data_IF_004474893474
#
_entry.id   IF_004474893474
#
_cell.length_a   1.000
_cell.length_b   1.000
_cell.length_c   1.000
_cell.angle_alpha   90.00
_cell.angle_beta   90.00
_cell.angle_gamma   90.00
#
_symmetry.space_group_name_H-M   'P 1'
#
loop_
_entity.id
_entity.type
_entity.pdbx_description
1 polymer ?
#
# COMPACT_ATOMS: atom_id res chain seq x y z
N UNK A 1 6.91 0.73 25.84
CA UNK A 1 6.73 0.16 24.35
C UNK A 1 7.05 1.58 23.42
N UNK A 2 7.81 1.85 22.48
CA UNK A 2 8.14 2.65 21.62
C UNK A 2 7.03 2.46 20.70
N UNK A 3 6.29 3.50 20.87
CA UNK A 3 4.99 3.51 19.05
C UNK A 3 5.63 3.06 18.24
N UNK A 4 5.05 2.34 17.62
CA UNK A 4 4.95 1.93 16.02
C UNK A 4 6.68 0.80 15.92
N UNK A 5 7.25 0.93 16.88
CA UNK A 5 8.54 -0.22 16.87
C UNK A 5 8.25 -1.69 16.31
N UNK A 6 8.66 -1.66 15.10
CA UNK A 6 8.34 -3.54 14.91
C UNK A 6 9.50 -4.40 15.63
N UNK A 7 8.73 -5.18 16.51
CA UNK A 7 9.80 -5.90 16.78
C UNK A 7 10.08 -7.58 16.56
N UNK A 8 9.00 -8.07 15.66
CA UNK A 8 9.43 -8.99 14.61
C UNK A 8 10.19 -8.28 13.24
N UNK A 9 10.85 -7.30 13.45
CA UNK A 9 11.74 -7.04 12.20
C UNK A 9 13.19 -7.88 11.88
N UNK A 10 13.69 -8.48 11.71
CA UNK A 10 14.73 -9.35 11.18
C UNK A 10 15.35 -8.71 10.18
N UNK A 11 16.95 -8.07 10.17
CA UNK A 11 17.81 -7.87 9.57
C UNK A 11 18.05 -8.56 8.09
N UNK A 12 17.41 -8.54 7.00
CA UNK A 12 18.30 -9.83 6.06
C UNK A 12 19.71 -10.10 6.06
N UNK A 13 20.18 -11.12 6.53
CA UNK A 13 21.58 -11.33 6.36
C UNK A 13 21.72 -12.10 4.65
N UNK A 14 21.83 -11.34 4.44
CA UNK A 14 22.65 -11.45 2.78
C UNK A 14 24.03 -11.87 2.45
N UNK A 15 25.19 -12.52 2.34
CA UNK A 15 26.37 -12.55 2.05
C UNK A 15 26.57 -12.60 0.23
N UNK A 16 25.30 -12.13 -0.44
CA UNK A 16 25.50 -11.45 -2.03
C UNK A 16 24.60 -11.26 -2.24
N UNK A 17 24.31 -10.06 -3.18
CA UNK A 17 23.51 -9.02 -4.05
C UNK A 17 22.49 -9.85 -4.80
N UNK A 18 21.33 -10.06 -4.17
CA UNK A 18 20.48 -10.45 -4.99
C UNK A 18 19.46 -10.40 -6.50
N UNK A 19 19.42 -10.51 -7.20
CA UNK A 19 18.65 -9.81 -8.71
C UNK A 19 17.57 -9.46 -8.31
N UNK A 20 17.26 -8.30 -8.01
CA UNK A 20 15.61 -7.34 -7.60
C UNK A 20 15.86 -6.28 -8.24
N UNK A 21 14.33 -6.37 -8.37
CA UNK A 21 13.50 -4.64 -8.20
C UNK A 21 13.71 -4.24 -7.40
N UNK A 22 14.56 -2.89 -7.47
CA UNK A 22 14.57 -2.00 -6.27
C UNK A 22 13.51 -0.54 -6.71
N UNK A 23 12.24 -0.50 -6.21
CA UNK A 23 11.34 0.57 -6.15
C UNK A 23 12.19 1.95 -6.05
N UNK A 24 12.39 1.91 -4.30
CA UNK A 24 13.32 3.32 -4.40
C UNK A 24 14.17 2.85 -3.00
N UNK A 25 15.21 3.63 -3.05
CA UNK A 25 16.90 3.69 -2.27
C UNK A 25 16.14 3.94 -0.89
N UNK A 26 16.88 3.60 0.04
CA UNK A 26 16.64 3.60 1.77
C UNK A 26 16.71 5.20 2.24
N UNK A 27 16.25 5.74 1.65
CA UNK A 27 16.11 7.70 2.11
C UNK A 27 14.72 7.95 2.35
N UNK A 28 14.52 9.26 2.59
CA UNK A 28 13.06 9.98 2.99
C UNK A 28 12.91 10.10 2.02
N UNK A 29 11.53 10.64 1.37
CA UNK A 29 10.82 11.02 0.68
C UNK A 29 11.21 10.71 -0.99
N UNK A 30 11.23 9.32 -0.88
CA UNK A 30 11.47 8.78 -2.42
C UNK A 30 10.19 8.02 -2.95
N UNK A 31 10.33 8.37 -4.36
CA UNK A 31 9.07 7.67 -5.10
C UNK A 31 9.75 6.82 -6.51
N UNK A 32 9.13 5.70 -7.01
CA UNK A 32 10.04 4.96 -8.10
C UNK A 32 8.32 4.53 -8.75
N UNK A 33 8.68 4.23 -10.03
CA UNK A 33 7.35 3.19 -10.70
C UNK A 33 8.39 2.27 -11.77
N UNK A 34 7.72 1.11 -11.44
CA UNK A 34 8.15 0.43 -13.11
C UNK A 34 6.78 0.23 -13.69
N UNK A 35 6.69 -0.29 -15.11
CA UNK A 35 5.42 0.16 -15.55
C UNK A 35 5.97 -1.27 -16.57
N UNK A 36 4.82 -2.15 -17.33
CA UNK A 36 5.07 -2.83 -18.09
C UNK A 36 4.69 -2.05 -19.57
N UNK A 37 5.45 -2.16 -20.23
CA UNK A 37 5.27 -1.39 -21.37
C UNK A 37 4.18 -1.28 -22.67
N UNK A 38 3.59 -2.75 -22.51
CA UNK A 38 2.85 -2.94 -23.50
C UNK A 38 1.84 -3.19 -22.40
N UNK A 39 0.18 -2.01 -22.95
CA UNK A 39 -1.30 -1.87 -22.81
C UNK A 39 -1.37 -3.67 -22.71
N UNK A 40 -2.23 -3.88 -21.71
CA UNK A 40 -2.83 -4.86 -21.30
C UNK A 40 -4.43 -4.63 -21.21
N UNK A 41 -5.26 -5.37 -21.77
CA UNK A 41 -6.56 -5.98 -21.63
C UNK A 41 -7.18 -6.50 -20.60
N UNK A 42 -7.42 -6.05 -19.52
CA UNK A 42 -7.46 -5.88 -18.22
C UNK A 42 -9.52 -6.53 -18.31
N UNK A 43 -10.32 -5.95 -18.99
CA UNK A 43 -12.10 -6.91 -19.41
C UNK A 43 -12.45 -8.12 -19.37
N UNK A 44 -11.18 -8.97 -19.41
CA UNK A 44 -11.21 -10.58 -19.40
C UNK A 44 -10.84 -11.01 -17.91
N UNK A 45 -10.32 -10.07 -16.92
CA UNK A 45 -9.78 -10.71 -15.92
C UNK A 45 -8.18 -11.09 -16.12
N UNK A 46 -7.83 -10.98 -15.17
CA UNK A 46 -6.00 -10.87 -14.85
C UNK A 46 -5.86 -12.00 -13.84
N UNK A 47 -4.46 -12.59 -13.69
CA UNK A 47 -3.87 -12.91 -12.33
C UNK A 47 -2.36 -12.60 -12.60
N UNK A 48 -1.92 -12.07 -11.36
CA UNK A 48 -0.33 -12.02 -11.10
C UNK A 48 -0.17 -12.12 -9.79
N UNK A 49 1.15 -13.25 -9.65
CA UNK A 49 2.06 -13.32 -8.62
C UNK A 49 3.43 -12.62 -8.50
N UNK A 50 3.86 -12.39 -7.60
CA UNK A 50 5.25 -11.67 -7.31
C UNK A 50 5.54 -11.68 -5.46
N UNK A 51 6.71 -11.78 -5.91
CA UNK A 51 7.19 -11.38 -4.12
C UNK A 51 7.69 -10.57 -4.03
N UNK A 52 7.70 -9.58 -2.75
CA UNK A 52 8.17 -8.55 -2.14
C UNK A 52 8.88 -8.82 -0.83
N UNK A 53 9.74 -7.81 -0.38
CA UNK A 53 10.32 -7.73 1.11
C UNK A 53 10.47 -6.03 0.99
N UNK A 54 10.43 -6.08 2.31
CA UNK A 54 10.46 -4.92 2.97
C UNK A 54 11.54 -4.20 3.24
N UNK A 55 12.91 -3.80 3.25
CA UNK A 55 14.34 -3.81 3.93
C UNK A 55 14.75 -2.54 4.13
N UNK A 56 15.98 -3.01 5.01
CA UNK A 56 16.48 -1.11 5.06
C UNK A 56 15.99 -0.06 5.87
N UNK A 57 15.09 -0.39 6.70
CA UNK A 57 14.05 0.24 7.37
C UNK A 57 14.53 1.43 8.36
N UNK A 58 14.20 2.32 8.73
CA UNK A 58 14.90 3.60 9.15
C UNK A 58 14.53 3.27 10.55
N UNK A 59 16.06 3.47 11.45
CA UNK A 59 16.60 2.92 12.51
C UNK A 59 16.72 3.80 14.03
N UNK A 60 15.48 4.76 14.12
CA UNK A 60 15.96 5.88 15.42
C UNK A 60 16.34 5.10 16.52
N UNK A 61 17.50 5.93 17.18
CA UNK A 61 17.73 5.61 18.87
C UNK A 61 17.58 6.89 19.69
N UNK A 62 17.26 6.77 20.78
CA UNK A 62 17.31 8.02 21.27
C UNK A 62 17.88 7.32 22.86
N UNK A 63 18.93 7.75 23.38
CA UNK A 63 19.91 8.15 24.23
C UNK A 63 18.85 8.70 25.74
N UNK A 64 18.24 7.83 26.64
CA UNK A 64 17.54 7.98 27.59
C UNK A 64 18.88 8.44 28.68
N UNK A 65 18.93 9.38 29.23
CA UNK A 65 19.57 10.50 30.23
C UNK A 65 18.91 10.43 31.27
N UNK A 66 19.43 10.51 32.80
CA UNK A 66 18.82 11.11 34.02
C UNK A 66 18.42 12.41 34.31
N UNK A 67 17.61 13.07 34.83
CA UNK A 67 16.60 13.92 34.99
C UNK A 67 17.92 15.04 34.80
N UNK A 68 19.08 15.33 35.61
CA UNK A 68 20.35 16.11 35.50
C UNK A 68 20.81 16.02 33.99
N UNK A 69 20.68 14.96 33.05
CA UNK A 69 21.13 15.36 31.88
C UNK A 69 23.00 14.78 31.99
N UNK A 70 23.40 14.32 33.87
CA UNK A 70 24.89 14.18 33.70
C UNK A 70 25.01 12.83 33.26
N UNK A 71 24.22 11.81 33.28
CA UNK A 71 24.76 10.58 32.87
C UNK A 71 23.52 10.21 32.16
N UNK A 72 24.45 9.23 30.89
CA UNK A 72 23.58 8.03 29.97
C UNK A 72 24.01 6.91 30.70
N UNK A 73 21.78 6.44 30.63
CA UNK A 73 21.20 5.74 31.45
C UNK A 73 21.06 4.17 31.09
N UNK A 74 20.55 4.43 29.48
CA UNK A 74 20.66 3.25 28.44
C UNK A 74 19.76 3.90 26.97
N UNK A 75 20.14 3.70 25.92
CA UNK A 75 19.79 3.32 24.77
C UNK A 75 18.74 2.77 24.35
N UNK A 76 17.74 3.15 23.74
CA UNK A 76 16.42 2.57 23.66
C UNK A 76 16.41 2.91 21.24
N UNK A 77 16.79 1.91 20.98
CA UNK A 77 16.06 1.80 19.19
C UNK A 77 14.40 1.41 19.01
N UNK A 78 14.18 2.06 18.15
CA UNK A 78 12.97 2.00 17.60
C UNK A 78 13.08 1.84 16.08
N UNK A 79 12.78 0.23 15.33
CA UNK A 79 13.01 0.20 13.98
C UNK A 79 11.93 0.58 13.18
N UNK A 80 11.50 1.56 12.40
CA UNK A 80 10.21 1.52 11.94
C UNK A 80 10.86 2.77 10.01
N UNK A 81 10.14 1.70 9.21
CA UNK A 81 10.15 2.36 7.82
C UNK A 81 8.63 2.16 7.00
N UNK A 82 8.65 3.25 6.48
CA UNK A 82 7.64 3.38 5.25
C UNK A 82 7.74 4.12 4.18
N UNK A 83 6.86 4.81 3.67
CA UNK A 83 5.68 4.18 3.13
C UNK A 83 4.73 3.06 2.89
N UNK A 84 5.88 2.55 2.22
CA UNK A 84 5.03 1.23 1.30
C UNK A 84 4.89 1.04 -0.07
N UNK A 85 4.59 0.78 -0.61
CA UNK A 85 4.25 0.33 -2.09
C UNK A 85 3.14 -0.30 -3.06
N UNK A 86 2.60 -0.09 -4.39
CA UNK A 86 1.90 -0.80 -4.42
C UNK A 86 1.43 -1.41 -5.92
N UNK A 87 0.72 -2.56 -6.17
CA UNK A 87 0.54 -2.79 -7.36
C UNK A 87 -0.83 -1.97 -8.27
N UNK A 88 -0.66 -1.32 -9.21
CA UNK A 88 -1.64 -0.25 -10.06
C UNK A 88 -1.60 -0.87 -11.44
N UNK A 89 -2.96 -0.74 -11.60
CA UNK A 89 -3.34 -0.49 -13.35
C UNK A 89 -3.85 0.65 -13.37
N UNK A 90 -3.23 1.20 -14.86
CA UNK A 90 -4.25 2.95 -14.81
C UNK A 90 -4.00 2.65 -16.01
N UNK A 91 -4.53 3.99 -17.06
CA UNK A 91 -4.97 4.26 -17.84
C UNK A 91 -4.22 6.01 -18.26
N UNK A 92 -3.23 6.50 -17.14
CA UNK A 92 -2.74 7.35 -16.75
C UNK A 92 -2.37 7.94 -18.65
N UNK A 93 -2.04 9.13 -19.06
CA UNK A 93 -1.68 10.02 -20.29
C UNK A 93 -0.32 9.64 -20.46
N UNK A 94 0.34 9.82 -18.53
CA UNK A 94 2.23 9.82 -18.93
C UNK A 94 2.66 8.48 -19.00
N UNK A 95 1.79 7.34 -19.47
CA UNK A 95 1.63 6.02 -19.84
C UNK A 95 2.92 5.13 -18.95
N UNK A 96 4.36 4.98 -19.46
CA UNK A 96 5.46 4.15 -18.37
C UNK A 96 6.01 5.24 -17.88
N UNK A 97 5.84 6.83 -17.90
CA UNK A 97 6.24 7.40 -17.43
C UNK A 97 5.41 8.48 -15.86
N UNK A 98 4.34 7.25 -15.70
CA UNK A 98 3.21 7.53 -14.65
C UNK A 98 4.04 7.54 -13.55
N UNK A 99 4.39 8.74 -12.54
CA UNK A 99 4.72 8.34 -11.11
C UNK A 99 3.66 9.56 -10.29
N UNK A 100 3.68 8.88 -9.38
CA UNK A 100 3.01 9.50 -8.49
C UNK A 100 3.46 10.14 -6.96
N UNK A 101 2.85 10.95 -6.41
CA UNK A 101 3.58 10.94 -4.81
C UNK A 101 4.66 10.08 -4.31
N UNK A 102 5.33 10.87 -3.20
CA UNK A 102 5.79 9.85 -2.63
C UNK A 102 5.55 10.07 -1.10
N UNK A 103 5.55 9.35 -0.43
CA UNK A 103 5.60 9.43 1.33
C UNK A 103 4.32 8.60 1.31
N UNK A 104 3.07 8.89 1.60
CA UNK A 104 1.66 8.42 1.86
C UNK A 104 1.30 8.22 -0.01
N UNK A 105 1.93 8.64 -0.67
CA UNK A 105 1.11 8.51 -2.06
C UNK A 105 1.46 7.11 -2.40
N UNK A 106 2.87 6.52 -2.38
CA UNK A 106 3.21 5.18 -2.32
C UNK A 106 3.75 4.91 -3.95
N UNK A 107 3.92 6.55 -4.42
CA UNK A 107 4.01 6.47 -6.14
C UNK A 107 3.02 5.99 -6.67
N UNK A 108 1.73 6.38 -6.41
CA UNK A 108 0.95 5.77 -7.45
C UNK A 108 -0.71 7.03 -6.93
N UNK A 109 -0.33 8.17 -5.67
CA UNK A 109 -1.49 8.95 -5.63
C UNK A 109 -1.04 10.18 -6.58
N UNK A 110 -1.90 10.29 -7.47
CA UNK A 110 -2.23 11.47 -8.84
C UNK A 110 -2.08 11.07 -9.69
N UNK A 111 -2.04 9.30 -10.38
CA UNK A 111 -2.18 8.61 -10.95
C UNK A 111 -3.69 8.63 -11.81
N UNK A 112 -4.38 9.29 -12.65
CA UNK A 112 -5.39 9.11 -13.49
C UNK A 112 -5.82 7.87 -13.28
N UNK A 113 -6.90 7.35 -13.81
CA UNK A 113 -8.03 6.58 -14.34
C UNK A 113 -7.34 4.92 -13.84
N UNK A 114 -7.18 5.29 -12.08
CA UNK A 114 -6.33 3.85 -12.10
C UNK A 114 -6.67 3.29 -10.39
N UNK A 115 -6.24 1.73 -10.43
CA UNK A 115 -7.14 1.18 -9.34
C UNK A 115 -5.29 0.94 -9.05
N UNK A 116 -5.27 0.72 -7.32
CA UNK A 116 -4.15 0.56 -6.53
C UNK A 116 -4.34 -0.60 -5.60
N UNK A 117 -3.32 -1.91 -5.95
CA UNK A 117 -3.64 -2.55 -4.40
C UNK A 117 -2.43 -1.78 -3.86
N UNK A 118 -2.68 -1.15 -2.80
CA UNK A 118 -1.37 -0.87 -1.90
C UNK A 118 -0.81 -1.91 -0.54
N UNK A 119 0.16 -1.62 -0.32
CA UNK A 119 0.53 -2.54 0.84
C UNK A 119 1.46 -1.54 1.76
N UNK A 120 0.79 -0.92 2.44
CA UNK A 120 0.83 0.41 3.50
C UNK A 120 1.69 -0.21 4.81
N UNK A 121 2.71 0.20 5.00
CA UNK A 121 3.62 0.15 6.43
C UNK A 121 3.53 0.82 6.90
N UNK A 122 3.06 2.14 7.17
CA UNK A 122 2.88 4.04 7.50
C UNK A 122 1.42 4.36 7.92
N UNK A 123 1.34 4.31 9.14
CA UNK A 123 -0.25 4.92 9.69
C UNK A 123 0.17 6.72 9.55
N UNK A 124 -0.62 6.88 8.87
CA UNK A 124 -0.87 8.31 8.55
C UNK A 124 -2.19 8.96 9.71
N UNK A 125 -2.25 9.37 10.42
CA UNK A 125 -3.52 9.75 11.71
C UNK A 125 -3.86 10.89 11.03
N UNK A 126 -3.15 11.57 9.94
CA UNK A 126 -4.56 12.97 9.62
C UNK A 126 -4.94 12.45 8.71
N UNK A 127 -4.92 11.86 7.87
CA UNK A 127 -6.15 11.11 7.00
C UNK A 127 -7.74 10.91 7.83
N UNK A 128 -7.42 10.56 9.00
CA UNK A 128 -8.79 10.08 10.23
C UNK A 128 -9.45 11.56 9.90
N UNK A 129 -9.60 12.51 9.46
CA UNK A 129 -10.54 13.56 8.99
C UNK A 129 -11.74 13.55 8.16
N UNK A 130 -11.46 12.14 7.35
CA UNK A 130 -12.69 12.13 6.21
C UNK A 130 -14.07 10.88 6.73
N UNK A 131 -14.61 11.22 6.08
CA UNK A 131 -15.97 9.96 6.97
C UNK A 131 -15.58 8.10 5.82
N UNK A 132 -14.64 8.43 5.41
CA UNK A 132 -14.58 7.53 4.39
C UNK A 132 -14.22 6.24 5.19
N UNK A 133 -13.07 6.59 5.80
CA UNK A 133 -11.96 5.30 6.45
C UNK A 133 -11.17 6.20 7.31
N UNK A 134 -10.53 5.21 8.40
CA UNK A 134 -9.61 5.75 9.42
C UNK A 134 -7.80 4.91 8.79
N UNK A 135 -6.87 5.29 8.40
CA UNK A 135 -5.79 4.28 8.50
C UNK A 135 -5.48 3.42 9.59
N UNK A 136 -5.06 2.23 9.50
CA UNK A 136 -4.78 1.39 10.68
C UNK A 136 -3.54 1.49 11.39
N UNK A 137 -3.13 1.19 12.47
CA UNK A 137 -2.19 1.58 13.38
C UNK A 137 -0.96 0.84 12.84
N UNK A 138 -1.35 -0.28 12.26
CA UNK A 138 -0.66 -1.64 11.82
C UNK A 138 -0.46 -1.44 10.03
N UNK A 139 0.36 -2.23 9.61
CA UNK A 139 0.87 -2.60 7.80
C UNK A 139 -0.43 -2.94 7.42
N UNK A 140 -1.27 -3.18 6.19
CA UNK A 140 -2.12 -3.30 5.80
C UNK A 140 -2.17 -3.21 4.33
N UNK A 141 -3.16 -4.36 3.60
CA UNK A 141 -3.11 -3.91 2.26
C UNK A 141 -4.64 -3.56 2.12
N UNK A 142 -4.97 -2.61 0.86
CA UNK A 142 -6.24 -1.77 0.99
C UNK A 142 -6.09 -1.86 -0.76
N UNK A 143 -7.35 -1.37 -1.32
CA UNK A 143 -7.74 -1.13 -2.36
C UNK A 143 -8.07 -0.25 -2.89
N UNK A 144 -7.65 0.58 -3.69
CA UNK A 144 -7.64 2.33 -3.40
C UNK A 144 -7.99 2.66 -4.93
N UNK A 145 -8.82 3.73 -5.34
CA UNK A 145 -9.33 4.24 -6.91
C UNK A 145 -10.39 4.91 -6.64
N UNK A 146 -10.01 6.00 -7.28
CA UNK A 146 -11.18 7.37 -7.43
C UNK A 146 -11.96 7.27 -8.73
N UNK A 147 -11.80 6.28 -9.40
CA UNK A 147 -12.51 5.99 -10.55
C UNK A 147 -11.54 6.97 -11.74
N UNK A 148 -12.07 7.90 -12.59
CA UNK A 148 -11.12 8.50 -13.65
C UNK A 148 -10.42 10.01 -12.99
N UNK A 149 -11.26 10.01 -12.11
CA UNK A 149 -9.48 11.01 -11.04
C UNK A 149 -8.21 10.97 -10.56
N UNK A 150 -7.64 11.75 -10.55
CA UNK A 150 -6.02 11.06 -10.01
C UNK A 150 -6.62 10.45 -8.84
N UNK A 151 -5.48 9.38 -8.46
CA UNK A 151 -6.01 8.39 -7.00
C UNK A 151 -5.32 9.01 -6.03
N UNK A 152 -5.78 8.73 -5.24
CA UNK A 152 -5.05 8.67 -3.28
C UNK A 152 -4.30 8.23 -2.65
N UNK A 153 -3.42 8.02 -2.12
CA UNK A 153 -2.97 7.08 -1.13
C UNK A 153 -3.88 7.39 0.68
N UNK A 154 -4.85 8.34 0.61
CA UNK A 154 -5.58 8.61 1.66
C UNK A 154 -6.85 7.42 1.08
N UNK A 155 -7.30 7.28 2.54
CA UNK A 155 -8.67 6.23 2.95
C UNK A 155 -9.99 6.62 2.21
N UNK A 156 -9.85 7.83 1.64
CA UNK A 156 -10.74 8.44 0.79
C UNK A 156 -10.79 7.77 -0.84
N UNK A 157 -9.96 7.47 -1.02
CA UNK A 157 -9.89 6.43 -2.07
C UNK A 157 -10.11 5.13 -1.98
N UNK A 158 -10.07 4.37 -0.92
CA UNK A 158 -10.79 3.08 -0.68
C UNK A 158 -11.40 2.14 -0.67
N UNK A 159 -11.65 1.26 -1.66
CA UNK A 159 -13.17 0.80 -2.08
C UNK A 159 -13.43 -0.24 -1.30
N UNK A 160 -12.62 -0.59 -0.49
CA UNK A 160 -12.96 -1.65 0.71
C UNK A 160 -12.78 -1.49 2.40
N UNK A 161 -13.21 -2.59 3.42
CA UNK A 161 -12.40 -2.46 4.30
C UNK A 161 -11.09 -2.94 4.31
N UNK A 162 -9.68 -2.42 4.89
CA UNK A 162 -8.25 -2.59 4.77
C UNK A 162 -8.37 -3.74 5.74
N UNK A 163 -7.03 -4.94 5.08
CA UNK A 163 -6.85 -6.07 5.62
C UNK A 163 -5.28 -5.96 6.33
N UNK A 164 -5.20 -6.08 7.62
CA UNK A 164 -4.25 -5.66 8.52
C UNK A 164 -3.32 -7.59 8.17
N UNK A 165 -2.00 -6.62 7.86
CA UNK A 165 -1.30 -8.03 7.87
C UNK A 165 0.74 -7.59 7.83
N UNK A 166 1.57 -7.92 8.77
CA UNK A 166 2.32 -7.92 8.60
C UNK A 166 3.54 -8.01 7.56
N UNK A 167 4.05 -6.85 6.75
CA UNK A 167 4.35 -6.87 5.29
C UNK A 167 6.12 -6.46 5.46
N UNK A 168 6.08 -5.25 6.79
CA UNK A 168 7.70 -5.00 6.65
C UNK A 168 7.84 -5.54 7.91
N UNK A 169 8.36 -6.92 8.21
CA UNK A 169 8.85 -7.51 9.08
C UNK A 169 10.27 -7.91 8.09
N UNK A 170 10.81 -7.53 7.34
CA UNK A 170 11.91 -8.53 6.57
C UNK A 170 12.15 -9.37 5.92
N UNK A 171 11.00 -10.18 6.34
CA UNK A 171 10.83 -11.70 5.49
C UNK A 171 10.31 -11.39 4.03
N UNK A 172 10.84 -12.54 2.91
CA UNK A 172 10.07 -12.25 1.69
C UNK A 172 8.85 -13.16 1.95
N UNK A 173 7.41 -12.08 1.38
CA UNK A 173 6.40 -11.81 0.99
C UNK A 173 6.05 -12.63 -0.47
N UNK A 174 4.63 -13.42 -0.65
CA UNK A 174 3.94 -13.91 -1.90
C UNK A 174 2.98 -12.76 -1.49
N UNK A 175 2.92 -12.23 -3.08
CA UNK A 175 1.27 -11.16 -3.20
C UNK A 175 0.82 -11.95 -4.63
N UNK A 176 -0.29 -12.40 -4.20
CA UNK A 176 -1.16 -12.87 -5.50
C UNK A 176 -2.47 -12.06 -5.37
N UNK A 177 -2.41 -11.25 -6.71
CA UNK A 177 -3.23 -10.45 -7.32
C UNK A 177 -4.63 -10.54 -8.86
N UNK A 178 -5.60 -11.38 -7.94
CA UNK A 178 -7.04 -11.83 -8.66
C UNK A 178 -7.81 -10.82 -9.58
N UNK A 179 -8.28 -10.63 -10.79
CA UNK A 179 -9.17 -9.38 -10.90
C UNK A 179 -9.87 -10.35 -11.71
N UNK A 180 -11.19 -10.71 -11.20
CA UNK A 180 -12.17 -11.34 -12.06
C UNK A 180 -12.89 -10.57 -12.52
N UNK A 181 -13.61 -10.78 -13.92
CA UNK A 181 -14.43 -9.42 -14.47
C UNK A 181 -15.94 -10.14 -14.40
N UNK A 182 -16.33 -10.83 -13.24
CA UNK A 182 -17.82 -11.04 -12.27
C UNK A 182 -17.29 -11.37 -10.79
N UNK A 183 -18.65 -11.38 -10.11
CA UNK A 183 -18.90 -11.99 -9.42
C UNK A 183 -18.80 -13.26 -9.37
N UNK A 184 -17.79 -13.49 -8.09
CA UNK A 184 -17.38 -15.00 -7.98
C UNK A 184 -18.02 -15.35 -6.23
N UNK A 185 -18.89 -16.07 -6.15
CA UNK A 185 -19.73 -16.28 -5.01
C UNK A 185 -18.69 -16.67 -4.38
N UNK A 186 -17.77 -17.64 -4.86
CA UNK A 186 -16.91 -18.76 -3.63
C UNK A 186 -16.11 -17.80 -2.95
N UNK A 187 -16.14 -16.35 -2.64
CA UNK A 187 -15.70 -15.16 -2.22
C UNK A 187 -16.52 -14.28 -1.75
N UNK A 188 -17.83 -14.18 -1.77
CA UNK A 188 -18.82 -14.32 -0.99
C UNK A 188 -18.83 -13.31 0.60
N UNK A 189 -18.12 -14.13 1.44
CA UNK A 189 -18.27 -13.64 2.83
C UNK A 189 -16.64 -12.80 2.82
N UNK A 190 -15.61 -13.10 2.29
CA UNK A 190 -14.61 -11.98 2.09
C UNK A 190 -14.89 -10.63 1.60
N UNK A 191 -15.90 -10.40 1.03
CA UNK A 191 -16.34 -9.05 0.44
C UNK A 191 -16.43 -7.85 1.22
N UNK A 192 -16.01 -6.85 1.02
CA UNK A 192 -15.86 -5.77 2.14
C UNK A 192 -15.96 -4.65 0.80
N UNK A 193 -17.43 -3.49 1.24
CA UNK A 193 -17.14 -1.88 0.78
C UNK A 193 -16.96 -0.78 1.47
N UNK A 194 -16.41 0.04 0.64
CA UNK A 194 -16.83 1.22 1.71
C UNK A 194 -18.04 2.35 0.50
N UNK A 195 -18.05 3.22 1.06
CA UNK A 195 -19.07 4.51 0.44
C UNK A 195 -17.95 4.73 -1.33
N UNK A 196 -17.12 4.70 -1.39
CA UNK A 196 -16.32 5.04 -2.71
C UNK A 196 -16.73 4.07 -3.44
N UNK A 197 -16.91 2.93 -3.62
CA UNK A 197 -17.17 1.95 -4.17
C UNK A 197 -18.54 2.12 -5.21
N UNK A 198 -19.42 2.86 -4.69
CA UNK A 198 -20.51 3.35 -4.93
C UNK A 198 -20.40 4.03 -6.47
N UNK A 199 -19.83 4.56 -6.82
CA UNK A 199 -19.56 5.30 -8.16
C UNK A 199 -19.23 4.10 -9.33
N UNK A 200 -18.79 3.28 -8.94
CA UNK A 200 -18.32 2.28 -9.81
C UNK A 200 -19.54 0.86 -9.84
N UNK A 201 -20.07 0.99 -9.08
CA UNK A 201 -21.45 0.04 -9.23
C UNK A 201 -22.71 0.47 -10.46
N UNK A 202 -22.50 0.42 -11.42
CA UNK A 202 -23.23 0.48 -12.46
C UNK A 202 -24.85 -0.62 -12.12
N UNK A 203 -26.16 -0.26 -12.17
CA UNK A 203 -27.39 -0.83 -12.55
C UNK A 203 -27.66 -1.20 -13.92
N UNK A 204 -27.60 -2.36 -14.46
CA UNK A 204 -27.62 -2.58 -16.01
C UNK A 204 -29.33 -2.80 -16.09
N UNK A 205 -30.28 -2.00 -15.33
CA UNK A 205 -31.71 -2.21 -16.03
C UNK A 205 -32.48 -2.98 -15.72
N UNK A 206 -31.59 -4.26 -15.39
CA UNK A 206 -32.49 -5.51 -14.77
C UNK A 206 -33.18 -5.56 -13.80
N UNK A 207 -33.06 -4.31 -12.78
CA UNK A 207 -33.78 -4.42 -11.30
C UNK A 207 -33.40 -6.00 -10.44
N UNK A 208 -32.07 -6.55 -10.49
CA UNK A 208 -31.56 -7.85 -10.37
C UNK A 208 -30.08 -7.68 -9.86
N UNK A 209 -29.07 -6.65 -10.54
CA UNK A 209 -27.65 -7.28 -10.97
C UNK A 209 -26.92 -6.05 -11.08
N UNK A 210 -26.39 -5.79 -9.80
CA UNK A 210 -25.44 -4.52 -9.98
C UNK A 210 -23.69 -5.15 -10.45
N UNK A 211 -23.06 -4.46 -11.35
CA UNK A 211 -21.98 -4.77 -11.32
C UNK A 211 -20.79 -3.73 -11.21
N UNK A 212 -19.81 -3.88 -10.45
CA UNK A 212 -18.24 -3.19 -10.66
C UNK A 212 -17.71 -3.11 -11.78
N UNK A 213 -17.63 -1.54 -12.36
CA UNK A 213 -17.33 -1.22 -13.63
C UNK A 213 -15.85 -0.18 -14.03
#
# INVERSE_FOLDING_TARGET
AVFRHRDDFVPHKTSRCPVRVRLTPSKSTRAGSIWYHVPLATNKGFQTTFTFQISDQSRECSLHRDPLFSLNLYESCAVHGGDGFAFVIHNDERAVHALGGAGRELGYGGINNSLAVEFDTWYNPDVNKTSTGTDLVVDHVAVHSRSTLPNSGDEDASLGQQRPHSIADGEVHLAKVVYLPYIAFEYLDNFTATPNLVPFLKDNDENRRYYIV
#
